data_IF_365199999931
#
_entry.id   IF_365199999931
#
_cell.length_a   1.000
_cell.length_b   1.000
_cell.length_c   1.000
_cell.angle_alpha   90.00
_cell.angle_beta   90.00
_cell.angle_gamma   90.00
#
_symmetry.space_group_name_H-M   'P 1'
#
loop_
_entity.id
_entity.type
_entity.pdbx_description
1 polymer ?
#
# COMPACT_ATOMS: atom_id res chain seq x y z
N UNK A 1 -20.83 37.41 39.89
CA UNK A 1 -20.25 37.48 38.80
C UNK A 1 -19.37 35.90 39.04
N UNK A 2 -19.86 34.92 38.61
CA UNK A 2 -19.40 33.52 39.04
C UNK A 2 -18.01 32.83 37.90
N UNK A 3 -17.05 32.50 37.95
CA UNK A 3 -15.86 32.66 37.48
C UNK A 3 -16.51 31.04 37.15
N UNK A 4 -16.58 30.75 36.08
CA UNK A 4 -17.25 28.87 35.29
C UNK A 4 -15.40 29.14 34.73
N UNK A 5 -15.16 27.74 35.72
CA UNK A 5 -14.21 27.33 35.26
C UNK A 5 -14.13 26.25 34.13
N UNK A 6 -13.55 26.60 33.00
CA UNK A 6 -13.26 26.14 32.11
C UNK A 6 -12.67 24.50 32.06
N UNK A 7 -13.35 23.82 32.43
CA UNK A 7 -12.60 22.18 32.61
C UNK A 7 -11.94 21.72 30.89
N UNK A 8 -10.50 21.41 31.04
CA UNK A 8 -9.78 20.86 29.70
C UNK A 8 -10.54 19.68 29.83
N UNK A 9 -10.86 19.46 28.97
CA UNK A 9 -12.03 17.86 28.35
C UNK A 9 -10.59 17.18 27.81
N UNK A 10 -10.59 16.00 28.56
CA UNK A 10 -9.79 14.85 28.29
C UNK A 10 -9.88 14.10 27.21
N UNK A 11 -8.56 13.47 26.21
CA UNK A 11 -8.92 12.80 25.47
C UNK A 11 -10.08 11.37 25.56
N UNK A 12 -10.12 10.91 26.79
CA UNK A 12 -10.71 10.12 26.54
C UNK A 12 -12.71 10.35 26.74
N UNK A 13 -12.74 11.71 27.05
CA UNK A 13 -14.00 12.36 26.69
C UNK A 13 -14.17 13.02 25.49
N UNK A 14 -13.62 13.24 24.93
CA UNK A 14 -13.67 13.45 23.19
C UNK A 14 -13.82 12.22 22.20
N UNK A 15 -13.18 10.96 22.65
CA UNK A 15 -13.35 10.03 21.94
C UNK A 15 -14.47 9.59 21.80
N UNK A 16 -15.30 9.19 23.68
CA UNK A 16 -16.79 9.00 23.87
C UNK A 16 -17.42 10.21 22.80
N UNK A 17 -17.72 11.58 23.13
CA UNK A 17 -18.33 12.21 22.76
C UNK A 17 -18.43 12.17 20.42
N UNK A 18 -17.75 11.80 20.17
CA UNK A 18 -16.97 11.49 18.79
C UNK A 18 -17.92 10.33 18.86
N UNK A 19 -17.40 9.18 19.60
CA UNK A 19 -18.85 7.79 18.75
C UNK A 19 -19.95 8.35 19.29
N UNK A 20 -20.55 8.93 20.36
CA UNK A 20 -21.64 9.26 20.39
C UNK A 20 -22.63 10.07 19.46
N UNK A 21 -21.71 11.03 18.63
CA UNK A 21 -21.71 11.62 17.53
C UNK A 21 -22.12 10.31 16.23
N UNK A 22 -21.08 9.69 15.89
CA UNK A 22 -20.89 8.14 14.91
C UNK A 22 -22.23 7.53 15.21
N UNK A 23 -22.80 7.27 16.24
CA UNK A 23 -23.86 6.70 16.59
C UNK A 23 -25.14 7.32 16.51
N UNK A 24 -25.48 8.22 16.54
CA UNK A 24 -26.53 9.28 16.39
C UNK A 24 -27.61 8.74 15.29
N UNK A 25 -26.83 9.20 14.13
CA UNK A 25 -27.69 9.17 12.63
C UNK A 25 -27.66 7.59 12.12
N UNK A 26 -26.90 6.60 12.93
CA UNK A 26 -27.14 5.63 11.98
C UNK A 26 -28.39 4.50 12.58
N UNK A 27 -28.56 4.01 11.66
CA UNK A 27 -29.52 2.98 11.63
C UNK A 27 -28.70 1.22 11.69
N UNK A 28 -28.74 0.99 12.96
CA UNK A 28 -28.36 -0.64 13.08
C UNK A 28 -28.83 -1.41 14.32
N UNK A 29 -28.61 -2.54 14.38
CA UNK A 29 -30.16 -3.04 15.42
C UNK A 29 -29.35 -3.14 17.04
N UNK A 30 -28.07 -3.32 17.06
CA UNK A 30 -27.73 -2.91 18.33
C UNK A 30 -27.45 -1.59 18.68
N UNK A 31 -27.77 -0.69 18.47
CA UNK A 31 -27.76 0.76 19.06
C UNK A 31 -27.89 0.81 20.20
N UNK A 32 -28.83 0.28 20.79
CA UNK A 32 -28.94 0.65 22.45
C UNK A 32 -28.42 -0.47 23.02
N UNK A 33 -27.85 -1.76 22.53
CA UNK A 33 -27.34 -2.96 23.51
C UNK A 33 -26.44 -1.98 24.30
N UNK A 34 -26.38 -3.01 25.52
CA UNK A 34 -25.61 -1.99 27.08
C UNK A 34 -24.52 -3.29 27.51
N UNK A 35 -24.62 -4.78 26.95
CA UNK A 35 -24.04 -5.70 27.85
C UNK A 35 -23.66 -6.69 26.31
N UNK A 36 -23.05 -7.29 26.33
CA UNK A 36 -22.68 -8.47 25.47
C UNK A 36 -24.22 -9.81 25.19
N UNK A 37 -24.48 -9.37 26.47
CA UNK A 37 -25.18 -11.44 26.53
C UNK A 37 -26.80 -11.03 25.76
N UNK A 38 -26.94 -9.35 25.47
CA UNK A 38 -28.14 -9.17 24.86
C UNK A 38 -27.50 -8.57 23.13
N UNK A 39 -26.19 -8.40 22.79
CA UNK A 39 -26.22 -8.38 21.52
C UNK A 39 -26.44 -9.17 20.43
N UNK A 40 -27.15 -9.04 19.50
CA UNK A 40 -27.89 -9.62 18.48
C UNK A 40 -26.76 -9.52 17.66
N UNK A 41 -26.83 -11.16 17.00
CA UNK A 41 -26.29 -11.66 15.59
C UNK A 41 -27.06 -12.43 14.65
N UNK A 42 -27.53 -11.91 13.33
CA UNK A 42 -28.42 -12.23 12.86
C UNK A 42 -27.89 -11.39 11.23
N UNK A 43 -28.59 -11.88 10.20
CA UNK A 43 -28.52 -11.40 8.84
C UNK A 43 -28.41 -10.05 8.41
N UNK A 44 -29.09 -8.92 9.56
CA UNK A 44 -29.14 -7.78 9.77
C UNK A 44 -27.91 -6.84 9.91
N UNK A 45 -26.83 -7.37 10.82
CA UNK A 45 -25.61 -7.06 11.26
C UNK A 45 -24.82 -6.02 10.12
N UNK A 46 -24.56 -4.59 10.72
CA UNK A 46 -24.13 -3.95 9.76
C UNK A 46 -22.53 -3.49 10.32
N UNK A 47 -21.70 -2.63 9.64
CA UNK A 47 -20.41 -2.11 10.19
C UNK A 47 -21.10 -1.30 11.47
N UNK A 48 -21.64 -0.63 11.76
CA UNK A 48 -22.33 -0.14 13.09
C UNK A 48 -22.30 -1.12 14.52
N UNK A 49 -23.00 -2.45 14.26
CA UNK A 49 -23.06 -3.34 14.58
C UNK A 49 -21.42 -4.14 14.98
N UNK A 50 -20.73 -4.25 13.85
CA UNK A 50 -19.17 -4.39 14.77
C UNK A 50 -18.75 -4.07 15.31
N UNK A 51 -18.81 -1.95 15.29
CA UNK A 51 -17.80 -1.14 16.11
C UNK A 51 -18.67 -1.00 17.48
N UNK A 52 -20.16 -1.51 17.63
CA UNK A 52 -20.49 -1.35 18.68
C UNK A 52 -19.93 -2.88 19.13
N UNK A 53 -20.01 -4.30 19.09
CA UNK A 53 -19.49 -5.16 19.19
C UNK A 53 -17.57 -5.30 20.45
N UNK A 54 -16.97 -4.11 19.21
CA UNK A 54 -15.82 -4.06 19.66
C UNK A 54 -15.57 -2.94 20.83
N UNK A 55 -16.75 -2.05 20.66
CA UNK A 55 -17.17 -1.04 22.38
C UNK A 55 -17.11 -1.91 23.30
N UNK A 56 -18.29 -2.64 23.27
CA UNK A 56 -18.65 -3.60 24.59
C UNK A 56 -17.66 -4.37 25.22
N UNK A 57 -16.69 -5.09 24.15
CA UNK A 57 -15.48 -5.58 24.38
C UNK A 57 -14.43 -4.90 25.16
N UNK A 58 -14.59 -2.89 25.20
CA UNK A 58 -13.60 -2.50 25.16
C UNK A 58 -12.02 -2.30 24.74
N UNK A 59 -12.67 -2.78 22.87
CA UNK A 59 -11.49 -2.78 22.01
C UNK A 59 -11.16 -1.62 21.04
N UNK A 60 -10.52 -1.48 20.20
CA UNK A 60 -10.33 -0.64 19.04
C UNK A 60 -10.85 -1.57 17.89
N UNK A 61 -11.17 -1.28 17.03
CA UNK A 61 -11.46 -1.74 15.25
C UNK A 61 -10.45 -1.16 14.67
N UNK A 62 -9.44 -2.41 14.76
CA UNK A 62 -7.75 -2.08 14.24
C UNK A 62 -7.89 -2.34 12.91
N UNK A 63 -8.81 -2.53 12.01
CA UNK A 63 -9.28 -3.09 10.38
C UNK A 63 -10.07 -1.76 9.77
N UNK A 64 -9.48 -1.98 8.22
CA UNK A 64 -10.05 -1.18 7.49
C UNK A 64 -11.49 -1.55 6.37
N UNK A 65 -12.25 -0.57 6.53
CA UNK A 65 -13.39 -0.88 5.75
C UNK A 65 -13.92 -2.09 4.80
N UNK A 66 -12.70 -2.56 4.08
CA UNK A 66 -13.23 -3.53 3.25
C UNK A 66 -13.17 -4.44 3.77
N UNK A 67 -12.71 -4.64 5.01
CA UNK A 67 -12.88 -6.31 5.53
C UNK A 67 -14.27 -5.79 6.69
N UNK A 68 -14.87 -5.40 6.14
CA UNK A 68 -16.28 -5.20 7.11
C UNK A 68 -16.89 -6.41 7.30
N UNK A 69 -17.77 -6.48 5.55
CA UNK A 69 -18.23 -7.73 5.37
C UNK A 69 -17.76 -8.90 5.96
N UNK A 70 -16.60 -9.49 5.56
CA UNK A 70 -15.77 -10.82 6.16
C UNK A 70 -15.80 -11.05 7.11
N UNK A 71 -15.50 -9.76 8.18
CA UNK A 71 -15.78 -9.73 9.70
C UNK A 71 -16.73 -9.82 9.68
N UNK A 72 -17.73 -9.93 9.47
CA UNK A 72 -19.47 -9.46 9.77
C UNK A 72 -19.93 -11.42 9.35
N UNK A 73 -19.62 -11.93 8.99
CA UNK A 73 -19.79 -13.30 8.15
C UNK A 73 -19.16 -14.26 9.01
N UNK A 74 -17.55 -14.03 9.61
CA UNK A 74 -16.99 -14.86 10.39
C UNK A 74 -18.05 -14.52 11.90
N UNK A 75 -18.29 -13.46 12.34
CA UNK A 75 -18.94 -13.54 13.57
C UNK A 75 -20.01 -14.06 13.55
N UNK A 76 -21.02 -14.12 12.31
CA UNK A 76 -22.30 -14.94 12.33
C UNK A 76 -22.22 -16.60 12.47
N UNK A 77 -21.11 -17.16 11.54
CA UNK A 77 -20.57 -18.40 11.59
C UNK A 77 -20.12 -18.73 13.24
N UNK A 78 -19.93 -17.60 13.87
CA UNK A 78 -18.81 -17.91 15.27
C UNK A 78 -19.99 -17.68 16.46
N UNK A 79 -20.89 -17.19 15.66
CA UNK A 79 -22.54 -17.15 16.60
C UNK A 79 -23.10 -18.55 16.50
N UNK A 80 -23.28 -18.79 15.18
CA UNK A 80 -23.87 -19.77 15.25
C UNK A 80 -23.50 -21.62 15.56
N UNK A 81 -21.72 -21.15 15.96
CA UNK A 81 -21.14 -22.32 16.23
C UNK A 81 -21.02 -22.02 17.88
N UNK A 82 -21.46 -21.14 19.26
CA UNK A 82 -21.36 -21.38 20.05
C UNK A 82 -20.52 -19.86 20.82
N UNK A 83 -20.03 -19.31 19.95
CA UNK A 83 -19.36 -18.16 20.34
C UNK A 83 -20.06 -17.35 21.53
N UNK A 84 -19.53 -16.77 22.46
CA UNK A 84 -19.88 -16.36 23.84
C UNK A 84 -19.67 -14.22 23.74
N UNK A 85 -19.72 -14.12 22.54
CA UNK A 85 -19.39 -12.65 21.71
C UNK A 85 -18.00 -11.66 22.27
N UNK A 86 -17.61 -12.67 22.87
CA UNK A 86 -15.87 -12.05 23.99
C UNK A 86 -15.41 -11.84 22.94
N UNK A 87 -14.33 -10.85 22.58
CA UNK A 87 -13.59 -10.56 21.80
C UNK A 87 -12.03 -10.17 22.46
N UNK A 88 -11.07 -10.39 22.37
CA UNK A 88 -9.79 -9.06 23.20
C UNK A 88 -9.43 -8.43 22.15
N UNK A 89 -9.09 -8.83 20.37
CA UNK A 89 -8.77 -7.64 19.66
C UNK A 89 -9.51 -7.93 18.32
N UNK A 90 -9.49 -7.42 17.26
CA UNK A 90 -10.04 -7.40 15.60
C UNK A 90 -8.98 -6.56 15.11
N UNK A 91 -7.81 -6.74 14.61
CA UNK A 91 -6.76 -6.05 13.71
C UNK A 91 -6.14 -6.89 12.16
N UNK A 92 -5.81 -5.71 11.98
CA UNK A 92 -4.84 -6.14 10.67
C UNK A 92 -3.45 -6.70 11.23
N UNK A 93 -3.20 -7.49 10.87
CA UNK A 93 -1.42 -8.09 11.13
C UNK A 93 -0.77 -8.94 10.00
N UNK A 94 0.46 -8.55 9.59
CA UNK A 94 0.82 -8.94 8.32
C UNK A 94 -0.18 -9.35 7.22
N UNK A 95 -1.03 -8.30 6.36
CA UNK A 95 -1.86 -8.48 5.78
C UNK A 95 -2.64 -9.46 6.08
N UNK A 96 -3.21 -9.80 6.97
CA UNK A 96 -4.18 -11.23 7.76
C UNK A 96 -4.83 -10.47 8.90
N UNK A 97 -6.26 -10.14 8.63
CA UNK A 97 -7.25 -10.47 9.48
C UNK A 97 -7.04 -11.38 10.72
N UNK A 98 -6.64 -10.59 11.75
CA UNK A 98 -6.88 -11.48 12.95
C UNK A 98 -7.76 -10.85 14.15
N UNK A 99 -8.40 -12.15 14.32
CA UNK A 99 -9.52 -12.70 15.53
C UNK A 99 -9.50 -12.97 16.26
N UNK A 100 -9.54 -12.49 17.65
CA UNK A 100 -8.48 -13.12 18.85
C UNK A 100 -9.88 -13.59 19.83
N UNK A 101 -9.91 -14.34 20.66
CA UNK A 101 -11.37 -14.50 21.12
C UNK A 101 -10.86 -15.85 22.51
N UNK A 102 -11.06 -16.62 23.35
CA UNK A 102 -10.91 -17.29 24.41
C UNK A 102 -11.08 -18.77 23.39
N UNK A 103 -10.47 -19.13 22.79
CA UNK A 103 -10.77 -20.67 21.91
C UNK A 103 -9.63 -21.60 21.77
N UNK A 104 -9.84 -22.41 22.24
CA UNK A 104 -8.65 -23.79 22.13
C UNK A 104 -7.86 -23.63 20.79
N UNK A 105 -6.78 -23.63 20.33
CA UNK A 105 -6.01 -24.71 19.24
C UNK A 105 -7.16 -25.82 18.70
N UNK A 106 -7.19 -25.81 17.53
CA UNK A 106 -7.30 -26.54 16.92
C UNK A 106 -9.10 -26.95 17.15
N UNK A 107 -10.22 -26.29 18.03
CA UNK A 107 -11.46 -26.11 18.26
C UNK A 107 -12.22 -25.37 17.04
N UNK A 108 -13.05 -26.12 16.79
CA UNK A 108 -14.14 -25.74 15.87
C UNK A 108 -14.42 -23.97 15.17
N UNK A 109 -14.10 -23.23 16.58
CA UNK A 109 -14.23 -21.71 16.46
C UNK A 109 -12.57 -21.48 16.01
N UNK A 110 -11.80 -21.51 16.17
CA UNK A 110 -10.49 -21.76 15.41
C UNK A 110 -10.11 -22.11 13.93
N UNK A 111 -10.90 -23.30 13.46
CA UNK A 111 -10.98 -23.34 12.35
C UNK A 111 -11.93 -22.29 11.49
N UNK A 112 -13.18 -21.92 12.14
CA UNK A 112 -13.44 -20.63 11.59
C UNK A 112 -12.91 -19.41 11.22
N UNK A 113 -12.22 -19.20 12.50
CA UNK A 113 -10.84 -17.61 12.59
C UNK A 113 -10.10 -17.92 11.13
N UNK A 114 -9.35 -19.54 11.04
CA UNK A 114 -8.54 -19.51 10.35
C UNK A 114 -8.61 -19.31 8.43
N UNK A 115 -10.11 -19.93 8.20
CA UNK A 115 -10.55 -19.70 7.26
C UNK A 115 -10.91 -18.44 6.46
N UNK A 116 -10.90 -17.48 7.59
CA UNK A 116 -11.50 -16.29 7.23
C UNK A 116 -10.05 -15.24 7.53
N UNK A 117 -9.01 -15.75 8.50
CA UNK A 117 -7.96 -15.16 8.24
C UNK A 117 -7.22 -15.37 6.73
N UNK A 118 -7.23 -16.77 6.54
CA UNK A 118 -6.42 -16.58 4.92
C UNK A 118 -7.60 -16.35 3.99
N UNK A 119 -8.96 -16.28 3.91
CA UNK A 119 -9.49 -15.41 3.04
C UNK A 119 -8.89 -13.64 2.82
N UNK A 120 -8.90 -13.18 4.07
CA UNK A 120 -8.49 -11.97 4.21
C UNK A 120 -7.14 -11.30 3.08
N UNK A 121 -6.09 -12.56 2.75
CA UNK A 121 -5.16 -12.01 2.54
C UNK A 121 -5.01 -11.77 0.49
N UNK A 122 -6.39 -11.99 -0.03
CA UNK A 122 -6.84 -11.87 -1.15
C UNK A 122 -8.29 -11.20 -1.34
N UNK A 123 -8.45 -10.11 -0.44
CA UNK A 123 -9.35 -9.05 -0.52
C UNK A 123 -8.67 -7.87 -0.04
N UNK A 124 -8.74 -6.76 -0.67
CA UNK A 124 -8.10 -5.36 -0.38
C UNK A 124 -8.96 -4.91 0.78
N UNK A 125 -8.03 -4.61 1.71
CA UNK A 125 -8.62 -4.43 3.21
C UNK A 125 -9.61 -2.61 2.87
N UNK A 126 -9.18 -2.02 2.16
CA UNK A 126 -9.65 -0.41 1.59
C UNK A 126 -11.09 -0.75 1.66
N UNK A 127 -11.47 -1.51 0.38
CA UNK A 127 -12.67 -1.36 -0.77
C UNK A 127 -12.98 -2.74 -0.73
N UNK A 128 -12.84 -4.19 -0.64
CA UNK A 128 -13.20 -5.33 -0.48
C UNK A 128 -13.02 -5.80 -1.60
N UNK A 129 -12.77 -5.40 -2.76
CA UNK A 129 -11.81 -5.76 -4.02
C UNK A 129 -11.10 -6.94 -3.99
N UNK A 130 -11.01 -7.90 -5.03
CA UNK A 130 -9.60 -8.69 -5.16
C UNK A 130 -8.49 -7.89 -4.54
N UNK A 131 -7.51 -8.49 -3.58
CA UNK A 131 -5.89 -7.93 -3.45
C UNK A 131 -4.81 -8.35 -3.62
N UNK A 132 -4.03 -8.35 -3.57
CA UNK A 132 -2.48 -9.08 -3.13
C UNK A 132 -2.10 -8.84 -1.79
N UNK A 133 -1.10 -9.25 -1.75
CA UNK A 133 -0.23 -8.60 -0.61
C UNK A 133 0.81 -7.62 -1.23
N UNK A 134 1.07 -6.66 -0.38
CA UNK A 134 1.74 -5.59 -1.04
C UNK A 134 2.48 -5.20 0.26
N UNK A 135 3.92 -4.88 0.03
CA UNK A 135 4.91 -4.66 1.42
C UNK A 135 5.49 -3.00 0.58
N UNK A 136 5.17 -2.00 1.89
CA UNK A 136 5.14 -0.36 1.93
C UNK A 136 5.93 -0.48 2.99
N UNK A 137 7.05 1.03 3.26
CA UNK A 137 7.84 1.35 4.65
C UNK A 137 7.57 0.74 5.45
N UNK A 138 7.72 -0.46 5.11
CA UNK A 138 8.26 -2.20 6.38
C UNK A 138 6.81 -2.41 6.97
N UNK A 139 5.86 -2.17 6.46
CA UNK A 139 4.13 -2.78 6.51
C UNK A 139 4.08 -3.74 5.27
N UNK A 140 3.01 -4.61 5.82
CA UNK A 140 2.85 -5.82 4.76
C UNK A 140 0.85 -5.44 5.16
N UNK A 141 0.44 -5.25 3.93
CA UNK A 141 -0.95 -5.33 3.70
C UNK A 141 -1.74 -6.03 2.65
N UNK A 142 -2.85 -6.06 1.87
CA UNK A 142 -3.86 -5.99 1.33
C UNK A 142 -4.30 -5.18 0.64
N UNK A 143 -4.02 -4.86 -0.50
CA UNK A 143 -4.33 -4.11 -1.68
C UNK A 143 -4.95 -4.47 -2.68
N UNK A 144 -5.58 -3.49 -3.64
CA UNK A 144 -5.90 -4.39 -5.23
C UNK A 144 -5.28 -2.44 -5.43
N UNK A 145 -5.01 -2.91 -6.99
CA UNK A 145 -3.68 -2.63 -7.70
C UNK A 145 -3.97 -1.05 -7.57
N UNK A 146 -5.43 -0.32 -7.44
CA UNK A 146 -6.04 0.67 -7.74
C UNK A 146 -5.04 1.67 -6.25
N UNK A 147 -5.66 1.00 -5.10
CA UNK A 147 -5.20 1.32 -3.61
C UNK A 147 -4.07 1.29 -3.87
N UNK A 148 -3.47 0.28 -4.14
CA UNK A 148 -1.77 0.20 -3.63
C UNK A 148 -1.44 1.36 -4.68
N UNK A 149 -1.83 1.81 -5.97
CA UNK A 149 -1.17 2.94 -6.50
C UNK A 149 -1.33 4.28 -5.66
N UNK A 150 -2.41 4.48 -5.36
CA UNK A 150 -3.10 5.52 -4.80
C UNK A 150 -2.07 5.65 -3.43
N UNK A 151 -1.74 4.86 -2.84
CA UNK A 151 -0.56 4.44 -1.67
C UNK A 151 0.50 5.09 -2.10
N UNK A 152 1.04 4.51 -3.09
CA UNK A 152 2.71 4.78 -3.76
C UNK A 152 2.81 6.30 -3.82
N UNK A 153 1.82 6.92 -4.23
CA UNK A 153 2.23 8.26 -4.59
C UNK A 153 2.49 8.47 -5.86
N UNK A 154 2.50 9.75 -6.68
CA UNK A 154 3.35 10.24 -7.75
C UNK A 154 4.16 11.47 -7.64
N UNK A 155 5.34 11.71 -8.42
CA UNK A 155 5.92 12.09 -7.92
C UNK A 155 6.44 12.88 -9.55
N UNK A 156 6.54 14.47 -10.11
CA UNK A 156 6.62 14.48 -11.49
C UNK A 156 7.12 15.93 -11.49
N UNK A 157 8.47 15.83 -12.52
CA UNK A 157 9.10 17.28 -12.70
C UNK A 157 8.16 17.90 -13.84
N UNK A 158 8.16 19.53 -13.89
CA UNK A 158 7.62 20.14 -14.44
C UNK A 158 8.62 21.42 -14.79
N UNK A 159 8.46 22.47 -15.50
CA UNK A 159 8.96 23.58 -16.03
C UNK A 159 9.49 23.99 -15.24
N UNK A 160 8.44 24.54 -14.23
CA UNK A 160 8.47 25.28 -13.22
C UNK A 160 8.86 25.51 -11.78
N UNK A 161 8.93 23.73 -11.71
CA UNK A 161 8.79 23.29 -10.01
C UNK A 161 8.38 21.74 -10.23
N UNK A 162 8.04 20.74 -9.54
CA UNK A 162 7.62 19.71 -9.55
C UNK A 162 6.62 19.24 -8.38
N UNK A 163 5.60 18.30 -8.55
CA UNK A 163 4.18 17.87 -8.12
C UNK A 163 4.73 16.37 -7.51
N UNK A 164 4.12 16.67 -6.01
CA UNK A 164 4.55 15.05 -5.56
C UNK A 164 3.11 15.19 -4.19
N UNK A 165 2.43 14.27 -4.71
CA UNK A 165 1.07 14.09 -3.94
C UNK A 165 -0.42 14.84 -4.70
N UNK A 166 0.09 15.37 -5.64
CA UNK A 166 -1.00 16.48 -6.11
C UNK A 166 -0.16 17.76 -6.10
N UNK A 167 0.33 17.98 -4.84
CA UNK A 167 1.00 19.08 -4.55
C UNK A 167 2.08 19.84 -5.31
N UNK A 168 2.11 20.58 -5.67
CA UNK A 168 3.02 21.68 -6.72
C UNK A 168 4.34 22.54 -5.70
N UNK A 169 5.28 22.69 -6.21
CA UNK A 169 6.62 22.83 -5.13
C UNK A 169 7.34 23.17 -6.51
N UNK A 170 8.00 25.00 -6.47
CA UNK A 170 8.57 25.79 -7.65
C UNK A 170 9.96 25.36 -7.09
N UNK A 171 11.10 25.10 -8.17
CA UNK A 171 12.63 24.67 -7.92
C UNK A 171 12.94 26.32 -7.34
N UNK A 172 12.52 27.68 -7.06
CA UNK A 172 13.32 28.76 -6.50
C UNK A 172 13.21 28.07 -5.27
N UNK A 173 12.05 27.15 -4.78
CA UNK A 173 11.55 26.81 -3.25
C UNK A 173 12.66 26.20 -2.61
N UNK A 174 13.09 25.34 -3.25
CA UNK A 174 14.28 24.33 -3.21
C UNK A 174 15.29 24.93 -2.45
N UNK A 175 16.01 24.63 -1.67
CA UNK A 175 17.35 25.06 -0.84
C UNK A 175 18.15 24.04 -1.49
N UNK A 176 17.86 22.82 -0.90
CA UNK A 176 18.74 21.86 -1.30
C UNK A 176 17.98 20.18 -1.62
N UNK A 177 18.91 19.40 -1.87
CA UNK A 177 18.10 17.87 -2.18
C UNK A 177 19.69 17.35 -2.04
N UNK A 178 18.79 15.97 -1.15
CA UNK A 178 19.96 14.93 -0.65
C UNK A 178 19.26 13.34 -0.81
N UNK A 179 20.15 12.19 -0.72
CA UNK A 179 19.54 11.08 -0.41
C UNK A 179 19.55 10.54 1.14
N UNK A 180 19.31 9.81 1.48
CA UNK A 180 18.79 9.01 2.55
C UNK A 180 18.36 7.73 2.94
N UNK A 181 19.10 7.35 4.04
CA UNK A 181 19.05 5.65 4.18
C UNK A 181 19.41 4.75 2.66
N UNK A 182 20.58 4.47 3.12
CA UNK A 182 20.97 3.75 1.99
C UNK A 182 21.59 2.56 2.14
N UNK A 183 20.70 1.64 1.37
CA UNK A 183 20.78 0.15 1.46
C UNK A 183 21.41 -0.57 0.83
N UNK A 184 22.93 -1.15 1.86
CA UNK A 184 23.67 -2.02 1.26
C UNK A 184 23.74 -3.00 0.26
N UNK A 185 22.68 -3.77 0.29
CA UNK A 185 22.48 -5.32 -0.13
C UNK A 185 21.67 -4.99 -1.58
N UNK A 186 20.79 -3.36 -1.60
CA UNK A 186 19.91 -3.45 -2.57
C UNK A 186 20.79 -2.34 -3.63
N UNK A 187 21.74 -1.64 -2.76
CA UNK A 187 22.36 -0.73 -3.73
C UNK A 187 21.42 0.68 -4.20
N UNK A 188 20.84 1.51 -3.26
CA UNK A 188 19.58 1.96 -3.58
C UNK A 188 19.44 3.02 -2.08
N UNK A 189 19.14 4.12 -2.58
CA UNK A 189 18.53 5.06 -1.45
C UNK A 189 17.00 5.05 -1.28
N UNK A 190 16.83 4.81 0.36
CA UNK A 190 15.27 4.73 0.30
C UNK A 190 14.33 5.80 -0.11
N UNK A 191 15.54 7.44 0.23
CA UNK A 191 14.70 8.47 0.11
C UNK A 191 15.41 9.46 -0.46
N UNK A 192 14.75 10.25 -1.36
CA UNK A 192 14.99 11.28 -1.56
C UNK A 192 14.20 12.58 -0.60
N UNK A 193 15.11 13.31 -0.34
CA UNK A 193 14.71 14.72 1.25
C UNK A 193 15.25 15.99 -0.29
N UNK A 194 13.98 16.71 0.15
CA UNK A 194 14.10 17.94 -0.83
C UNK A 194 13.64 18.64 0.37
N UNK A 195 14.66 19.74 0.81
CA UNK A 195 15.04 20.78 1.89
C UNK A 195 14.32 22.26 1.08
N UNK A 196 13.27 22.86 1.74
CA UNK A 196 12.99 24.14 2.08
C UNK A 196 13.50 25.85 2.41
N UNK A 197 13.34 26.70 1.27
CA UNK A 197 14.07 27.56 2.05
C UNK A 197 13.13 28.28 3.13
N UNK A 198 11.71 27.84 2.83
CA UNK A 198 10.80 28.36 4.09
C UNK A 198 9.96 26.77 4.58
N UNK A 199 9.19 27.10 5.65
CA UNK A 199 8.09 26.01 6.08
C UNK A 199 7.20 25.74 4.94
N UNK A 200 6.65 24.71 4.78
CA UNK A 200 5.39 24.92 3.85
C UNK A 200 4.15 23.88 4.85
N UNK A 201 3.15 24.45 4.81
CA UNK A 201 2.02 23.89 5.02
C UNK A 201 1.49 22.12 4.78
N UNK A 202 1.17 21.59 5.10
CA UNK A 202 0.54 20.12 4.22
C UNK A 202 1.78 18.74 4.47
N UNK A 203 2.56 19.39 4.81
CA UNK A 203 3.90 18.56 4.53
C UNK A 203 3.31 17.14 5.48
N UNK A 204 4.16 15.97 4.94
CA UNK A 204 4.32 14.63 5.67
C UNK A 204 6.10 14.29 6.44
N UNK A 205 6.56 15.19 6.50
CA UNK A 205 8.00 14.96 6.55
C UNK A 205 7.93 15.38 8.38
N UNK A 206 8.92 14.51 9.24
CA UNK A 206 9.33 15.02 10.72
C UNK A 206 9.70 16.64 10.77
N UNK A 207 10.31 17.25 9.70
CA UNK A 207 10.18 18.74 9.69
C UNK A 207 9.42 19.08 9.06
N UNK A 208 8.82 20.62 9.55
CA UNK A 208 8.48 21.54 8.76
C UNK A 208 8.85 22.16 7.38
N UNK A 209 10.17 21.89 6.93
CA UNK A 209 11.12 22.19 5.60
C UNK A 209 11.48 21.35 4.88
N UNK A 210 11.36 20.24 5.40
CA UNK A 210 11.51 18.95 4.34
C UNK A 210 10.59 18.06 4.13
N UNK A 211 10.31 17.45 2.77
CA UNK A 211 9.75 16.75 1.66
C UNK A 211 10.48 15.00 1.64
N UNK A 212 10.01 14.19 2.40
CA UNK A 212 10.50 12.88 2.20
C UNK A 212 10.09 12.10 0.65
N UNK A 213 10.73 11.83 -0.12
CA UNK A 213 9.96 10.92 -1.37
C UNK A 213 10.60 9.71 -1.21
N UNK A 214 9.80 8.94 -1.39
CA UNK A 214 10.25 7.39 -1.05
C UNK A 214 10.41 7.10 -1.96
N UNK A 215 11.20 6.46 -2.39
CA UNK A 215 11.68 5.34 -3.64
C UNK A 215 10.79 4.05 -4.64
N UNK A 216 9.88 3.98 -3.53
CA UNK A 216 8.84 3.61 -4.46
C UNK A 216 7.62 4.57 -4.96
N UNK A 217 7.62 5.53 -4.47
CA UNK A 217 6.73 6.43 -5.20
C UNK A 217 6.86 6.39 -7.03
N UNK A 218 5.40 6.42 -7.59
CA UNK A 218 5.40 6.60 -9.05
C UNK A 218 5.91 7.38 -9.84
N UNK A 219 6.44 6.90 -10.62
CA UNK A 219 7.61 7.68 -11.54
C UNK A 219 9.01 8.42 -10.55
N UNK A 220 9.40 7.98 -9.53
CA UNK A 220 10.60 8.44 -8.74
C UNK A 220 11.51 8.34 -9.89
N UNK A 221 12.28 7.11 -10.54
CA UNK A 221 13.09 7.11 -11.43
C UNK A 221 13.60 7.89 -12.56
N UNK A 222 12.12 8.52 -13.36
CA UNK A 222 11.41 9.15 -14.23
C UNK A 222 12.02 10.51 -13.66
N UNK A 223 11.90 11.38 -12.05
CA UNK A 223 12.11 12.13 -11.35
C UNK A 223 13.64 12.34 -11.27
N UNK A 224 14.21 11.08 -11.41
CA UNK A 224 16.36 11.18 -11.12
C UNK A 224 16.65 11.00 -12.71
N UNK A 225 15.76 10.80 -13.42
CA UNK A 225 16.23 11.30 -14.95
C UNK A 225 16.17 12.68 -14.76
N UNK A 226 15.19 13.11 -15.00
CA UNK A 226 15.07 14.37 -15.17
C UNK A 226 16.28 15.27 -14.71
N UNK A 227 16.24 15.14 -13.23
CA UNK A 227 17.34 15.82 -12.50
C UNK A 227 18.98 15.41 -12.81
N UNK A 228 19.30 14.07 -13.59
CA UNK A 228 20.34 13.86 -13.97
C UNK A 228 20.97 14.50 -15.22
N UNK A 229 19.53 14.82 -15.74
CA UNK A 229 20.11 15.83 -17.20
C UNK A 229 20.02 17.24 -17.56
N UNK A 230 19.93 17.57 -15.99
CA UNK A 230 20.01 19.31 -16.13
C UNK A 230 21.81 18.93 -15.61
N UNK A 231 21.96 20.05 -16.42
CA UNK A 231 23.79 20.71 -16.46
C UNK A 231 24.24 21.05 -15.02
N UNK A 232 25.48 20.82 -14.66
CA UNK A 232 26.06 20.93 -13.98
C UNK A 232 26.14 22.39 -12.92
N UNK A 233 26.09 23.10 -14.07
CA UNK A 233 25.80 24.84 -13.58
C UNK A 233 24.64 24.89 -13.89
N UNK A 234 23.80 24.21 -13.86
CA UNK A 234 22.06 24.70 -14.42
C UNK A 234 21.27 25.00 -12.45
N UNK A 235 20.27 25.99 -12.78
CA UNK A 235 19.76 26.28 -11.89
C UNK A 235 19.10 25.02 -10.68
N UNK A 236 19.15 23.98 -11.18
CA UNK A 236 18.76 22.59 -10.32
C UNK A 236 20.30 21.89 -10.37
N UNK A 237 21.13 22.43 -9.94
CA UNK A 237 22.37 21.86 -9.09
C UNK A 237 22.55 22.27 -7.70
N UNK A 238 21.66 20.83 -6.78
CA UNK A 238 22.04 20.74 -5.13
C UNK A 238 23.42 19.84 -5.28
N UNK A 239 24.22 20.48 -4.49
CA UNK A 239 25.46 19.98 -4.41
C UNK A 239 25.54 18.60 -2.89
N UNK A 240 24.56 18.40 -2.50
CA UNK A 240 24.20 17.42 -1.68
C UNK A 240 23.34 16.06 -2.20
N UNK A 241 22.83 16.40 -3.48
CA UNK A 241 22.86 15.20 -4.68
C UNK A 241 24.05 14.19 -4.95
N UNK A 242 24.12 13.01 -4.53
CA UNK A 242 24.91 12.37 -4.89
C UNK A 242 24.86 12.12 -6.60
N UNK A 243 26.16 12.60 -7.57
CA UNK A 243 25.68 12.60 -8.54
C UNK A 243 26.28 10.92 -9.44
N UNK A 244 27.21 10.19 -9.23
CA UNK A 244 27.43 9.02 -9.00
C UNK A 244 25.54 7.93 -9.58
N UNK A 245 25.15 8.32 -8.19
CA UNK A 245 24.16 7.30 -7.89
C UNK A 245 23.09 8.36 -9.06
N UNK A 246 23.07 9.53 -9.17
CA UNK A 246 21.56 9.90 -10.58
C UNK A 246 22.00 9.57 -11.62
N UNK A 247 23.02 9.66 -12.04
CA UNK A 247 23.83 9.16 -13.68
C UNK A 247 23.34 8.02 -13.77
N UNK A 248 22.77 7.01 -12.66
CA UNK A 248 22.62 5.33 -12.97
C UNK A 248 20.87 5.47 -13.25
N UNK A 249 20.09 6.57 -13.48
CA UNK A 249 19.24 7.24 -14.08
C UNK A 249 18.83 7.46 -15.40
N UNK A 250 19.79 7.74 -16.07
CA UNK A 250 19.93 8.28 -17.32
C UNK A 250 19.23 7.84 -18.56
N UNK A 251 19.43 6.52 -18.47
CA UNK A 251 19.09 5.60 -19.88
C UNK A 251 18.10 4.30 -18.91
N UNK A 252 17.19 4.38 -18.99
CA UNK A 252 16.01 4.11 -19.06
C UNK A 252 15.60 2.87 -19.94
N UNK A 253 15.01 1.33 -19.57
CA UNK A 253 15.09 0.57 -20.65
C UNK A 253 13.64 0.40 -20.91
N UNK A 254 13.30 -0.61 -21.86
CA UNK A 254 11.59 -1.04 -21.80
C UNK A 254 11.94 -2.26 -21.36
N UNK A 255 11.08 -2.26 -20.30
CA UNK A 255 11.13 -3.94 -19.52
C UNK A 255 10.44 -4.75 -20.20
N UNK A 256 10.85 -5.87 -20.08
CA UNK A 256 10.64 -7.46 -21.16
C UNK A 256 9.17 -7.93 -20.55
N UNK A 257 8.50 -8.03 -19.08
CA UNK A 257 7.54 -8.41 -18.74
C UNK A 257 6.43 -7.10 -19.54
N UNK A 258 6.50 -5.69 -18.27
CA UNK A 258 5.06 -5.02 -18.67
C UNK A 258 5.32 -4.16 -20.32
N UNK A 259 6.69 -4.31 -21.27
CA UNK A 259 6.66 -3.39 -21.76
C UNK A 259 6.98 -1.99 -22.59
N UNK A 260 6.55 -1.13 -20.92
CA UNK A 260 6.74 0.00 -20.35
C UNK A 260 8.27 0.31 -20.35
N UNK A 261 8.61 1.80 -20.68
CA UNK A 261 9.91 2.68 -20.25
C UNK A 261 10.34 3.16 -19.07
N UNK A 262 10.65 1.96 -18.45
CA UNK A 262 10.04 2.20 -17.10
C UNK A 262 11.59 1.13 -15.90
N UNK A 263 12.27 0.58 -16.41
CA UNK A 263 13.13 -0.08 -16.19
C UNK A 263 14.69 0.73 -15.39
N UNK A 264 14.84 1.28 -14.14
CA UNK A 264 15.56 1.39 -13.70
C UNK A 264 16.33 0.56 -12.72
N UNK A 265 18.19 0.67 -12.83
CA UNK A 265 18.33 0.03 -11.66
C UNK A 265 18.28 -1.36 -11.67
N UNK A 266 18.00 -2.22 -12.68
CA UNK A 266 17.16 -3.26 -13.60
C UNK A 266 16.20 -4.13 -12.40
N UNK A 267 15.64 -2.63 -12.19
CA UNK A 267 13.80 -3.20 -11.60
C UNK A 267 12.76 -2.15 -12.59
N UNK A 268 11.71 -2.56 -12.47
CA UNK A 268 10.74 -2.28 -13.27
C UNK A 268 9.74 -1.37 -12.66
N UNK A 269 10.19 0.37 -12.71
CA UNK A 269 9.18 0.50 -11.39
C UNK A 269 7.40 0.87 -11.86
N UNK A 270 6.88 0.02 -13.12
CA UNK A 270 5.72 0.20 -13.83
C UNK A 270 5.26 -1.46 -13.30
N UNK A 271 5.74 -2.81 -13.25
CA UNK A 271 5.58 -4.01 -12.87
C UNK A 271 5.91 -4.24 -12.01
N UNK A 272 7.19 -3.45 -11.11
CA UNK A 272 7.95 -3.74 -9.95
C UNK A 272 8.94 -5.30 -9.90
N UNK A 273 8.86 -5.66 -11.04
CA UNK A 273 9.63 -6.87 -11.23
C UNK A 273 11.07 -6.66 -11.53
N UNK A 274 12.05 -7.04 -11.40
CA UNK A 274 13.49 -7.63 -11.59
C UNK A 274 13.91 -8.05 -13.29
N UNK A 275 14.69 -7.30 -13.78
CA UNK A 275 15.11 -8.02 -14.95
C UNK A 275 15.67 -9.19 -14.80
N UNK A 276 15.77 -9.61 -15.68
CA UNK A 276 16.12 -10.97 -15.68
C UNK A 276 17.59 -11.40 -15.41
N UNK A 277 17.98 -10.00 -15.97
CA UNK A 277 19.74 -9.43 -15.37
C UNK A 277 19.56 -9.80 -13.53
N UNK A 278 19.10 -9.06 -13.72
CA UNK A 278 19.02 -8.72 -11.68
C UNK A 278 18.33 -10.28 -11.37
N UNK A 279 17.36 -10.77 -11.46
CA UNK A 279 17.17 -12.43 -11.16
C UNK A 279 18.06 -13.58 -11.38
N UNK A 280 18.19 -13.74 -11.66
CA UNK A 280 19.79 -14.26 -12.49
C UNK A 280 20.56 -14.21 -11.98
N UNK A 281 21.66 -12.82 -11.32
CA UNK A 281 22.52 -12.98 -10.41
C UNK A 281 22.10 -13.25 -9.15
N UNK A 282 20.82 -13.01 -8.45
CA UNK A 282 20.45 -13.44 -7.34
C UNK A 282 20.42 -15.43 -6.92
N UNK A 283 20.16 -15.86 -8.35
CA UNK A 283 19.80 -17.50 -8.01
C UNK A 283 21.57 -18.21 -8.19
N UNK A 284 22.40 -17.15 -8.02
CA UNK A 284 23.74 -17.58 -7.80
C UNK A 284 24.40 -18.42 -9.31
N UNK A 285 24.40 -18.43 -10.40
CA UNK A 285 24.62 -18.35 -11.58
C UNK A 285 24.34 -19.46 -12.84
N UNK A 286 23.00 -19.68 -13.12
CA UNK A 286 22.62 -20.16 -14.64
C UNK A 286 23.28 -19.40 -15.32
N UNK A 287 22.96 -20.06 -16.47
CA UNK A 287 23.99 -19.01 -17.78
C UNK A 287 23.17 -18.21 -18.36
N UNK A 288 23.50 -16.80 -18.17
CA UNK A 288 22.76 -15.81 -18.39
C UNK A 288 22.15 -15.70 -20.12
N UNK A 289 22.72 -16.67 -20.39
CA UNK A 289 22.63 -17.06 -21.96
C UNK A 289 21.60 -18.16 -21.92
N UNK A 290 20.68 -18.54 -20.99
CA UNK A 290 19.81 -19.51 -21.16
C UNK A 290 18.29 -18.76 -21.97
N UNK A 291 18.36 -19.04 -22.97
CA UNK A 291 16.94 -18.54 -23.62
C UNK A 291 15.83 -19.12 -22.56
N UNK A 292 15.68 -20.42 -22.48
CA UNK A 292 14.33 -21.31 -22.57
C UNK A 292 14.45 -20.34 -21.01
N UNK A 293 14.80 -20.53 -20.34
CA UNK A 293 14.83 -19.85 -18.56
C UNK A 293 14.46 -18.50 -18.25
N UNK A 294 14.82 -17.81 -19.05
CA UNK A 294 15.11 -16.52 -19.48
C UNK A 294 12.94 -15.94 -19.95
N UNK A 295 12.85 -16.78 -21.06
CA UNK A 295 11.83 -16.86 -21.62
C UNK A 295 10.14 -17.11 -20.31
N UNK A 296 10.63 -18.55 -20.24
CA UNK A 296 9.49 -18.73 -18.99
C UNK A 296 9.75 -18.03 -18.00
N UNK A 297 10.79 -17.33 -17.30
CA UNK A 297 10.93 -16.09 -16.33
C UNK A 297 9.98 -15.33 -16.76
N UNK A 298 9.99 -14.41 -18.44
CA UNK A 298 9.52 -13.40 -18.47
C UNK A 298 8.01 -13.72 -18.68
N UNK A 299 7.51 -15.19 -19.10
CA UNK A 299 6.22 -15.72 -18.94
C UNK A 299 5.12 -15.44 -17.88
N UNK A 300 5.97 -15.94 -16.79
CA UNK A 300 5.28 -15.96 -16.05
C UNK A 300 5.01 -14.60 -15.20
N UNK A 301 5.95 -13.62 -14.82
CA UNK A 301 5.53 -12.38 -14.62
C UNK A 301 4.74 -11.55 -15.70
N UNK A 302 4.67 -11.91 -16.76
CA UNK A 302 3.64 -10.80 -17.68
C UNK A 302 2.55 -12.21 -17.33
N UNK A 303 2.43 -12.76 -16.81
CA UNK A 303 1.03 -13.53 -16.66
C UNK A 303 0.18 -12.59 -15.09
N UNK A 304 1.25 -13.04 -14.45
CA UNK A 304 0.91 -12.27 -13.08
C UNK A 304 0.83 -10.66 -13.28
N UNK A 305 1.12 -9.57 -13.81
CA UNK A 305 1.08 -8.47 -14.33
C UNK A 305 -0.22 -7.92 -14.90
N UNK A 306 -0.67 -8.77 -15.67
CA UNK A 306 -2.02 -9.34 -15.92
C UNK A 306 -3.18 -9.86 -15.05
N UNK A 307 -2.86 -10.96 -14.10
CA UNK A 307 -3.95 -10.88 -13.09
C UNK A 307 -3.67 -9.91 -12.22
N UNK A 308 -3.00 -8.95 -11.77
CA UNK A 308 -2.97 -7.56 -11.05
C UNK A 308 -3.43 -6.22 -11.89
N UNK A 309 -4.42 -6.41 -12.63
CA UNK A 309 -4.77 -5.66 -13.23
C UNK A 309 -3.48 -4.33 -14.08
N UNK A 310 -2.31 -4.51 -13.68
CA UNK A 310 -1.55 -3.96 -14.19
C UNK A 310 -1.54 -3.05 -15.44
N UNK A 311 -1.73 -3.16 -16.62
CA UNK A 311 -1.96 -3.25 -17.49
C UNK A 311 -2.79 -1.81 -17.79
N UNK A 312 -3.75 -2.29 -17.28
CA UNK A 312 -5.02 -1.46 -17.03
C UNK A 312 -5.18 -0.49 -16.63
N UNK A 313 -4.27 -0.07 -15.17
CA UNK A 313 -4.06 1.26 -14.45
C UNK A 313 -2.98 2.07 -15.37
N UNK A 314 -1.86 1.04 -15.93
CA UNK A 314 -1.07 1.81 -16.38
C UNK A 314 -1.55 2.85 -17.82
N UNK A 315 -2.28 2.08 -18.46
CA UNK A 315 -2.64 2.56 -19.61
C UNK A 315 -3.46 3.65 -19.28
N UNK A 316 -3.82 3.99 -18.45
CA UNK A 316 -4.55 5.02 -17.86
C UNK A 316 -3.87 6.04 -17.16
N UNK A 317 -3.00 5.68 -16.32
CA UNK A 317 -2.27 6.39 -15.81
C UNK A 317 -1.30 7.20 -17.01
N UNK A 318 -0.48 6.74 -18.06
CA UNK A 318 0.50 6.81 -18.52
C UNK A 318 1.64 7.13 -18.20
N UNK A 319 2.52 6.68 -17.03
CA UNK A 319 3.23 7.03 -16.46
C UNK A 319 4.59 7.19 -17.35
N UNK A 320 4.50 6.04 -18.37
CA UNK A 320 5.59 5.70 -19.05
C UNK A 320 5.31 5.44 -20.51
N UNK A 321 6.33 5.74 -21.43
CA UNK A 321 5.46 5.14 -22.73
C UNK A 321 5.94 3.69 -22.73
N UNK A 322 5.40 2.88 -23.64
CA UNK A 322 5.19 1.65 -23.71
C UNK A 322 5.99 1.37 -25.23
N UNK A 323 6.80 0.58 -25.28
CA UNK A 323 7.18 -0.03 -26.81
C UNK A 323 6.57 -1.07 -27.32
N UNK A 324 5.96 0.08 -29.04
CA UNK A 324 5.04 -1.00 -29.61
C UNK A 324 5.45 -2.15 -30.18
N UNK A 325 6.56 -2.51 -30.37
CA UNK A 325 6.76 -3.85 -30.59
C UNK A 325 6.82 -5.04 -29.30
N UNK A 326 6.24 -4.87 -28.30
CA UNK A 326 6.17 -5.50 -26.96
C UNK A 326 5.24 -6.25 -27.25
N UNK A 327 5.29 -7.73 -27.07
CA UNK A 327 4.19 -9.13 -26.91
C UNK A 327 4.66 -10.21 -26.05
N UNK A 328 3.24 -9.90 -25.88
CA UNK A 328 2.95 -11.49 -24.28
C UNK A 328 3.64 -12.38 -24.99
N UNK A 329 4.29 -13.01 -24.37
CA UNK A 329 4.90 -14.75 -24.23
C UNK A 329 4.36 -15.78 -24.23
N UNK A 330 2.90 -15.61 -23.16
CA UNK A 330 2.00 -16.67 -23.12
C UNK A 330 0.44 -16.59 -24.20
N UNK A 331 0.46 -18.24 -24.21
CA UNK A 331 -1.00 -18.32 -25.09
C UNK A 331 -2.32 -18.08 -23.71
N UNK A 332 -3.60 -17.74 -24.46
CA UNK A 332 -4.13 -17.76 -23.18
C UNK A 332 -4.98 -18.71 -22.73
N UNK A 333 -4.51 -20.42 -23.50
CA UNK A 333 -4.88 -20.88 -22.57
C UNK A 333 -3.67 -21.79 -21.42
N UNK A 334 -2.28 -21.26 -21.23
CA UNK A 334 -1.42 -20.66 -20.52
C UNK A 334 -1.65 -19.69 -19.19
N UNK A 335 -2.37 -18.53 -19.58
CA UNK A 335 -3.09 -17.86 -18.81
C UNK A 335 -3.85 -18.18 -17.43
N UNK A 336 -5.41 -19.17 -18.77
CA UNK A 336 -5.94 -19.83 -17.78
C UNK A 336 -5.48 -20.90 -17.06
N UNK A 337 -4.55 -21.98 -17.50
CA UNK A 337 -3.82 -22.55 -16.42
C UNK A 337 -3.48 -22.41 -15.58
N UNK A 338 -2.75 -21.20 -15.14
CA UNK A 338 -2.03 -20.55 -14.37
C UNK A 338 -2.70 -20.67 -13.04
N UNK A 339 -2.59 -21.22 -11.82
CA UNK A 339 -3.16 -21.18 -10.71
C UNK A 339 -3.82 -20.00 -10.07
N UNK A 340 -5.19 -20.25 -9.79
CA UNK A 340 -5.58 -19.03 -8.70
C UNK A 340 -5.12 -19.51 -7.61
N UNK A 341 -3.86 -18.73 -6.89
CA UNK A 341 -4.40 -18.93 -5.66
C UNK A 341 -5.52 -18.54 -4.73
N UNK A 342 -6.84 -19.60 -4.80
CA UNK A 342 -7.79 -19.09 -3.97
C UNK A 342 -7.77 -19.17 -2.71
#
# INVERSE_FOLDING_TARGET
MDTEKLSAETPANTEKKERNRLYREAEFINKNCTRLEDFIINEEINAFDLRKLADLNGIDLQISEGWYPLTLELIRQLHENGWDKKVSCIKEKYAELRFYTADAYGSNLHTIIEKYTEKSQSICETCGAKGETRSGSGWEYVACRKHYLENRHTISAENLGFSYKGISYRWNEVKNMHFHSFDQFQGIYRFLIIEFHQKKSGHHGPNDDQLYVPEHSIRFGNFLQFLSLQPYDGPLYYSGLNRDYLNRFKHPEFCEICGYLAVYLDECECCENKTWKSYNKMIKGEDLHDREKKQEHIKLYQILWIRDEGEIYEQQQKNYPKNPEHRWLFTEEEYKAYPTED
#
